data_IF_500591927604
#
_entry.id   IF_500591927604
#
_cell.length_a   1.000
_cell.length_b   1.000
_cell.length_c   1.000
_cell.angle_alpha   90.00
_cell.angle_beta   90.00
_cell.angle_gamma   90.00
#
_symmetry.space_group_name_H-M   'P 1'
#
loop_
_entity.id
_entity.type
_entity.pdbx_description
1 polymer ?
#
# COMPACT_ATOMS: atom_id res chain seq x y z
N UNK A 1 6.29 -14.41 7.94
CA UNK A 1 6.67 -12.44 8.27
C UNK A 1 5.13 -12.00 8.72
N UNK A 2 4.78 -11.78 9.57
CA UNK A 2 3.13 -11.01 9.83
C UNK A 2 2.54 -9.70 8.67
N UNK A 3 1.36 -10.56 8.37
CA UNK A 3 0.56 -9.91 7.43
C UNK A 3 -0.59 -8.93 8.50
N UNK A 4 -0.62 -7.65 8.34
CA UNK A 4 -1.39 -6.79 8.85
C UNK A 4 -2.47 -6.39 7.97
N UNK A 5 -3.97 -6.93 8.37
CA UNK A 5 -5.32 -6.90 7.36
C UNK A 5 -5.45 -5.36 8.01
N UNK A 6 -6.14 -4.01 7.06
CA UNK A 6 -6.52 -2.62 7.23
C UNK A 6 -7.87 -2.79 7.47
N UNK A 7 -8.10 -2.10 8.38
CA UNK A 7 -9.82 -2.12 9.06
C UNK A 7 -10.30 -1.11 7.38
N UNK A 8 -11.62 -1.03 7.03
CA UNK A 8 -12.30 -0.08 6.31
C UNK A 8 -11.82 1.15 6.47
N UNK A 9 -11.14 1.45 7.74
CA UNK A 9 -11.50 2.76 8.33
C UNK A 9 -9.99 3.53 7.29
N UNK A 10 -9.34 2.80 8.09
CA UNK A 10 -7.31 2.47 7.65
C UNK A 10 -7.47 2.72 6.38
N UNK A 11 -8.31 1.89 5.26
CA UNK A 11 -8.54 1.85 3.52
C UNK A 11 -8.85 3.38 3.50
N UNK A 12 -10.25 3.56 4.09
CA UNK A 12 -10.44 5.17 3.64
C UNK A 12 -9.31 6.16 3.92
N UNK A 13 -8.82 6.40 5.13
CA UNK A 13 -7.75 7.18 5.51
C UNK A 13 -6.46 6.79 4.48
N UNK A 14 -5.86 6.19 3.86
CA UNK A 14 -5.09 5.97 2.96
C UNK A 14 -5.60 6.61 2.05
N UNK A 15 -6.90 6.29 1.43
CA UNK A 15 -7.30 6.97 0.23
C UNK A 15 -7.22 8.52 0.19
N UNK A 16 -8.32 9.15 1.32
CA UNK A 16 -7.73 10.63 1.59
C UNK A 16 -6.31 11.00 1.43
N UNK A 17 -5.56 10.28 2.06
CA UNK A 17 -4.07 11.13 2.30
C UNK A 17 -3.60 10.53 0.99
N UNK A 18 -3.94 9.63 0.37
CA UNK A 18 -3.14 9.37 -1.16
C UNK A 18 -3.98 8.89 -2.09
N UNK A 19 -4.34 10.53 -2.85
CA UNK A 19 -5.38 10.47 -4.09
C UNK A 19 -5.06 9.46 -5.18
N UNK A 20 -3.73 8.53 -5.61
CA UNK A 20 -2.99 8.67 -6.72
C UNK A 20 -3.24 6.79 -6.37
N UNK A 21 -3.45 6.55 -4.92
CA UNK A 21 -3.41 4.91 -4.96
C UNK A 21 -5.36 4.73 -4.84
N UNK A 22 -6.05 5.92 -4.47
CA UNK A 22 -7.76 5.72 -4.70
C UNK A 22 -8.47 4.82 -5.85
N UNK A 23 -8.52 4.98 -6.97
CA UNK A 23 -8.44 3.90 -7.84
C UNK A 23 -8.70 2.84 -7.64
N UNK A 24 -7.54 2.73 -7.12
CA UNK A 24 -6.55 0.99 -6.88
C UNK A 24 -7.43 0.28 -5.75
N UNK A 25 -7.64 1.99 -5.26
CA UNK A 25 -8.18 0.82 -3.37
C UNK A 25 -9.79 0.96 -3.35
N UNK A 26 -10.06 1.97 -4.33
CA UNK A 26 -12.02 1.46 -4.66
C UNK A 26 -12.51 0.08 -4.97
N UNK A 27 -11.65 -0.71 -5.57
CA UNK A 27 -12.13 -1.82 -5.71
C UNK A 27 -11.79 -3.32 -5.34
N UNK A 28 -10.57 -2.82 -4.03
CA UNK A 28 -9.75 -3.74 -3.57
C UNK A 28 -11.30 -4.51 -1.98
N UNK A 29 -11.41 -5.67 -2.31
CA UNK A 29 -11.96 -6.49 -0.77
C UNK A 29 -10.88 -6.72 0.42
N UNK A 30 -9.30 -6.88 -0.21
CA UNK A 30 -8.63 -6.68 1.29
C UNK A 30 -7.04 -5.94 0.56
N UNK A 31 -6.74 -4.95 1.61
CA UNK A 31 -5.35 -4.35 1.53
C UNK A 31 -4.91 -4.81 3.17
N UNK A 32 -3.89 -5.47 2.95
CA UNK A 32 -3.27 -6.10 3.86
C UNK A 32 -1.84 -4.99 3.92
N UNK A 33 -1.20 -4.98 5.07
CA UNK A 33 0.36 -4.51 4.62
C UNK A 33 1.44 -5.70 5.16
N UNK A 34 2.40 -6.06 4.55
CA UNK A 34 3.49 -6.56 4.67
C UNK A 34 4.80 -5.89 4.99
N UNK A 35 5.30 -6.07 6.47
CA UNK A 35 6.81 -5.00 6.72
C UNK A 35 8.24 -5.84 6.54
N UNK A 36 8.56 -5.17 5.60
CA UNK A 36 9.87 -6.07 5.12
C UNK A 36 10.84 -5.83 5.76
N UNK A 37 11.45 -4.44 6.37
CA UNK A 37 11.68 -4.01 7.36
C UNK A 37 11.54 -2.71 8.46
N UNK A 38 11.76 -2.84 9.36
CA UNK A 38 11.15 -1.13 9.79
C UNK A 38 11.31 -0.09 8.96
N UNK A 39 12.06 -0.26 8.01
CA UNK A 39 11.72 1.46 7.16
C UNK A 39 10.86 0.99 5.73
N UNK A 40 10.36 -0.50 5.75
CA UNK A 40 10.16 -0.60 4.57
C UNK A 40 8.44 -1.70 4.40
N UNK A 41 7.89 -0.94 4.06
CA UNK A 41 6.09 -1.73 4.03
C UNK A 41 5.74 -1.80 2.86
N UNK A 42 5.11 -3.24 2.61
CA UNK A 42 4.92 -3.43 1.28
C UNK A 42 3.18 -3.41 1.51
N UNK A 43 2.24 -3.08 0.39
CA UNK A 43 1.08 -3.02 0.63
C UNK A 43 0.54 -3.59 -0.46
N UNK A 44 -0.29 -4.96 0.04
CA UNK A 44 -0.73 -5.81 -0.72
C UNK A 44 -2.39 -5.23 -0.82
N UNK A 45 -2.76 -5.41 -2.50
CA UNK A 45 -4.14 -5.52 -2.33
C UNK A 45 -4.80 -6.43 -3.26
N UNK A 46 -5.67 -7.15 -2.29
CA UNK A 46 -6.13 -8.63 -2.82
C UNK A 46 -4.91 -9.19 -2.96
N UNK A 47 -3.92 -9.54 -2.37
CA UNK A 47 -2.91 -10.42 -2.48
C UNK A 47 -2.07 -9.85 -3.44
N UNK A 48 -1.56 -8.52 -4.25
CA UNK A 48 -0.99 -8.33 -4.62
C UNK A 48 -0.01 -7.06 -4.13
N UNK A 49 1.26 -7.38 -4.62
CA UNK A 49 2.09 -5.92 -4.08
C UNK A 49 2.54 -4.43 -4.82
N UNK A 50 1.27 -4.21 -4.44
CA UNK A 50 1.13 -3.08 -5.70
C UNK A 50 1.72 -1.67 -5.21
N UNK A 51 1.92 -1.22 -3.96
CA UNK A 51 2.68 0.13 -3.41
C UNK A 51 3.83 -0.68 -2.28
N UNK A 52 4.96 0.61 -2.15
CA UNK A 52 5.77 0.18 -1.26
C UNK A 52 5.99 1.33 -0.39
N UNK A 53 5.50 1.72 0.74
CA UNK A 53 6.06 2.59 1.49
C UNK A 53 7.49 2.49 2.12
N UNK A 54 8.31 3.52 1.92
CA UNK A 54 9.63 3.66 2.16
C UNK A 54 9.37 4.94 3.36
N UNK A 55 10.48 4.82 4.79
CA UNK A 55 10.21 5.88 5.49
C UNK A 55 11.94 5.79 5.48
N UNK A 56 12.55 7.23 4.76
CA UNK A 56 13.95 7.89 4.51
C UNK A 56 14.05 8.69 5.42
N UNK A 57 15.36 9.19 5.65
CA UNK A 57 15.53 10.19 6.71
C UNK A 57 14.99 11.44 6.31
N UNK A 58 14.62 12.03 5.11
CA UNK A 58 14.21 13.25 4.52
C UNK A 58 12.70 13.24 4.03
N UNK A 59 12.00 12.02 4.44
CA UNK A 59 10.51 12.02 4.04
C UNK A 59 9.81 10.38 4.36
N UNK A 60 8.64 10.35 4.13
CA UNK A 60 8.17 9.30 3.53
C UNK A 60 7.51 9.18 2.31
N UNK A 61 7.88 8.32 1.36
CA UNK A 61 8.08 7.69 0.19
C UNK A 61 6.24 6.67 0.14
N UNK A 62 6.06 6.88 -0.79
CA UNK A 62 4.82 5.85 -1.37
C UNK A 62 5.33 5.57 -2.84
N UNK A 63 5.35 4.69 -3.54
CA UNK A 63 5.91 4.31 -4.34
C UNK A 63 5.16 3.31 -5.38
N UNK A 64 4.70 3.28 -6.32
CA UNK A 64 3.92 2.05 -6.84
C UNK A 64 4.90 1.12 -7.31
N UNK A 65 4.85 -0.37 -7.17
CA UNK A 65 5.62 -1.44 -7.73
C UNK A 65 5.78 -1.17 -9.04
N UNK A 66 6.94 -2.12 -9.49
CA UNK A 66 6.52 -2.35 -10.60
C UNK A 66 5.45 -3.44 -11.47
N UNK A 67 5.27 -4.32 -10.70
CA UNK A 67 4.20 -5.38 -10.56
C UNK A 67 2.65 -3.85 -11.24
N UNK A 68 2.35 -3.05 -10.66
CA UNK A 68 1.53 -2.38 -10.50
C UNK A 68 1.03 -1.53 -12.25
N UNK A 69 2.47 -1.11 -12.38
CA UNK A 69 3.02 -0.44 -13.52
C UNK A 69 2.90 -1.36 -14.97
N UNK A 70 3.52 -2.37 -14.73
CA UNK A 70 3.05 -3.49 -15.79
C UNK A 70 1.71 -4.29 -16.15
N UNK A 71 0.88 -4.25 -15.15
CA UNK A 71 -0.44 -4.64 -14.84
C UNK A 71 -1.47 -4.32 -15.44
N UNK A 72 -1.12 -2.54 -15.57
CA UNK A 72 -2.49 -1.41 -15.96
C UNK A 72 -2.35 -0.71 -17.36
#
# INVERSE_FOLDING_TARGET
MKRIRLSNREIRELREANRFMAPVLEGADVVEIAPLSEREHLYLVDGEALFLKIIHNVGEYLVPTLFLIYKS
#
